data_IF_047787913651
#
_entry.id   IF_047787913651
#
_cell.length_a   1.000
_cell.length_b   1.000
_cell.length_c   1.000
_cell.angle_alpha   90.00
_cell.angle_beta   90.00
_cell.angle_gamma   90.00
#
_symmetry.space_group_name_H-M   'P 1'
#
loop_
_entity.id
_entity.type
_entity.pdbx_description
1 polymer ?
#
# COMPACT_ATOMS: atom_id res chain seq x y z
N UNK A 1 9.92 57.27 -38.76
CA UNK A 1 10.02 56.89 -36.81
C UNK A 1 9.42 55.82 -36.35
N UNK A 2 10.03 54.77 -35.98
CA UNK A 2 9.87 53.08 -36.23
C UNK A 2 9.26 52.96 -34.68
N UNK A 3 7.70 52.87 -34.59
CA UNK A 3 7.24 52.51 -33.04
C UNK A 3 6.91 51.39 -33.09
N UNK A 4 7.07 50.42 -33.60
CA UNK A 4 6.94 48.75 -33.34
C UNK A 4 7.54 47.54 -32.95
N UNK A 5 8.90 47.92 -32.17
CA UNK A 5 9.77 47.16 -31.78
C UNK A 5 9.60 46.75 -30.35
N UNK A 6 8.49 47.20 -29.68
CA UNK A 6 8.86 46.80 -28.48
C UNK A 6 7.83 46.31 -27.82
N UNK A 7 6.88 45.57 -28.59
CA UNK A 7 5.66 44.37 -28.21
C UNK A 7 5.80 42.89 -28.52
N UNK A 8 7.13 42.62 -29.15
CA UNK A 8 7.66 41.65 -29.62
C UNK A 8 8.13 40.67 -28.24
N UNK A 9 9.05 41.68 -27.42
CA UNK A 9 9.84 40.42 -26.65
C UNK A 9 9.14 40.39 -25.35
N UNK A 10 7.86 40.78 -25.02
CA UNK A 10 7.17 39.92 -23.69
C UNK A 10 6.95 38.61 -24.24
N UNK A 11 6.51 38.33 -25.40
CA UNK A 11 6.22 36.99 -25.37
C UNK A 11 7.14 35.89 -25.40
N UNK A 12 8.31 36.41 -25.84
CA UNK A 12 9.88 35.42 -25.74
C UNK A 12 10.16 35.19 -24.80
N UNK A 13 9.81 35.68 -23.64
CA UNK A 13 10.19 35.30 -22.03
C UNK A 13 9.13 34.41 -21.22
N UNK A 14 7.62 34.75 -21.56
CA UNK A 14 6.57 34.13 -21.18
C UNK A 14 6.99 32.32 -21.62
N UNK A 15 7.41 31.55 -22.29
CA UNK A 15 7.07 30.56 -23.14
C UNK A 15 8.14 30.09 -22.16
N UNK A 16 9.74 30.43 -22.14
CA UNK A 16 10.99 29.57 -21.59
C UNK A 16 10.52 29.97 -19.44
N UNK A 17 9.60 30.91 -19.34
CA UNK A 17 9.39 31.01 -17.73
C UNK A 17 8.21 29.85 -17.23
N UNK A 18 7.35 29.58 -18.22
CA UNK A 18 6.15 28.55 -18.43
C UNK A 18 6.90 27.00 -18.29
N UNK A 19 7.76 26.80 -19.54
CA UNK A 19 8.23 25.31 -19.20
C UNK A 19 9.79 25.25 -17.91
N UNK A 20 9.95 26.12 -17.23
CA UNK A 20 10.31 26.02 -16.00
C UNK A 20 9.56 25.84 -14.52
N UNK A 21 8.23 26.29 -15.08
CA UNK A 21 7.13 26.37 -13.81
C UNK A 21 6.75 24.49 -14.08
N UNK A 22 6.56 23.86 -15.48
CA UNK A 22 6.05 23.46 -15.81
C UNK A 22 7.45 21.74 -15.10
N UNK A 23 8.24 22.01 -15.29
CA UNK A 23 9.45 21.45 -14.79
C UNK A 23 9.93 21.14 -13.15
N UNK A 24 8.87 22.06 -12.60
CA UNK A 24 9.03 22.11 -11.17
C UNK A 24 7.62 21.18 -10.59
N UNK A 25 6.49 21.08 -11.76
CA UNK A 25 5.43 20.60 -11.15
C UNK A 25 5.30 18.92 -11.46
N UNK A 26 6.58 18.17 -11.70
CA UNK A 26 7.01 17.37 -12.21
C UNK A 26 8.12 16.63 -10.60
N UNK A 27 7.31 16.84 -9.73
CA UNK A 27 8.44 16.22 -8.46
C UNK A 27 7.22 16.11 -7.37
N UNK A 28 6.25 15.53 -7.52
CA UNK A 28 5.50 14.69 -6.59
C UNK A 28 4.85 13.50 -7.09
N UNK A 29 6.22 12.76 -7.16
CA UNK A 29 5.87 10.73 -6.54
C UNK A 29 6.87 10.92 -5.86
N UNK A 30 7.24 10.78 -4.94
CA UNK A 30 7.83 10.63 -3.97
C UNK A 30 7.77 9.15 -3.61
N UNK A 31 8.57 8.46 -4.06
CA UNK A 31 8.22 6.56 -4.11
C UNK A 31 8.56 6.33 -2.54
N UNK A 32 7.87 5.09 -2.15
CA UNK A 32 8.04 4.83 -1.16
C UNK A 32 7.57 4.47 0.27
N UNK A 33 6.47 5.26 0.07
CA UNK A 33 5.18 5.11 1.44
C UNK A 33 4.47 3.60 0.90
N UNK A 34 5.22 2.64 1.20
CA UNK A 34 4.46 1.59 1.71
C UNK A 34 3.45 1.91 3.05
N UNK A 35 2.27 1.54 2.50
CA UNK A 35 1.32 1.42 3.91
C UNK A 35 1.79 0.10 4.67
N UNK A 36 1.61 -0.06 5.83
CA UNK A 36 1.56 -0.92 6.71
C UNK A 36 0.03 -1.58 6.81
N UNK A 37 -0.51 -2.73 6.65
CA UNK A 37 -1.58 -3.49 6.66
C UNK A 37 -1.13 -4.48 7.60
N UNK A 38 -1.92 -4.36 9.16
CA UNK A 38 -1.65 -5.27 10.22
C UNK A 38 -2.70 -6.54 10.20
N UNK A 39 -3.02 -7.88 10.33
CA UNK A 39 -3.86 -8.49 10.39
C UNK A 39 -3.15 -9.37 11.97
N UNK A 40 -4.26 -8.98 12.96
CA UNK A 40 -4.10 -9.03 14.22
C UNK A 40 -4.38 -10.78 14.96
N UNK A 41 -3.56 -11.47 15.51
CA UNK A 41 -3.86 -12.82 15.84
C UNK A 41 -4.71 -14.14 15.36
N UNK A 42 -3.74 -13.52 14.41
CA UNK A 42 -4.00 -14.88 13.53
C UNK A 42 -3.19 -16.46 13.59
N UNK A 43 -4.21 -17.15 13.58
CA UNK A 43 -3.96 -18.76 13.86
C UNK A 43 -3.69 -19.62 12.81
N UNK A 44 -2.71 -20.26 12.13
CA UNK A 44 -1.86 -21.00 11.19
C UNK A 44 -2.03 -22.30 10.99
N UNK A 45 -2.60 -22.41 10.07
CA UNK A 45 -2.96 -24.38 10.02
C UNK A 45 -2.19 -24.88 8.40
N UNK A 46 -2.13 -26.00 8.89
CA UNK A 46 -1.11 -26.76 7.71
C UNK A 46 -2.40 -27.56 7.41
N UNK A 47 -3.34 -27.87 6.31
CA UNK A 47 -3.82 -29.12 5.94
C UNK A 47 -5.06 -29.52 7.17
N UNK A 48 -5.33 -28.29 7.27
CA UNK A 48 -6.40 -27.83 8.14
C UNK A 48 -6.28 -28.53 9.92
N UNK A 49 -5.27 -28.59 10.24
CA UNK A 49 -4.42 -28.76 11.44
C UNK A 49 -3.65 -27.53 12.00
N UNK A 50 -3.83 -27.14 13.08
CA UNK A 50 -3.18 -26.25 13.65
C UNK A 50 -1.45 -26.55 13.98
N UNK A 51 -0.92 -25.54 13.35
CA UNK A 51 0.48 -26.35 13.57
C UNK A 51 1.17 -26.03 14.20
N UNK A 52 1.51 -27.09 14.88
CA UNK A 52 2.43 -27.13 16.08
C UNK A 52 4.07 -27.00 15.98
N UNK A 53 4.83 -26.63 16.61
CA UNK A 53 6.07 -26.07 16.61
C UNK A 53 6.42 -25.03 16.86
N UNK A 54 5.04 -23.77 16.35
CA UNK A 54 5.58 -22.12 16.29
C UNK A 54 5.83 -21.41 17.43
N UNK A 55 6.10 -20.46 17.60
CA UNK A 55 6.69 -19.93 18.76
C UNK A 55 5.37 -19.61 19.48
N UNK A 56 4.65 -19.10 18.83
CA UNK A 56 3.02 -18.76 19.74
C UNK A 56 1.79 -19.65 18.48
N UNK A 57 0.84 -19.78 19.42
CA UNK A 57 -0.65 -20.03 18.30
C UNK A 57 -1.26 -18.96 17.66
N UNK A 58 -0.13 -17.63 18.13
CA UNK A 58 -1.47 -16.54 17.44
C UNK A 58 0.03 -15.55 16.81
N UNK A 59 -0.07 -15.41 15.59
CA UNK A 59 0.85 -14.44 14.80
C UNK A 59 0.38 -12.82 14.33
N UNK A 60 0.76 -11.97 14.21
CA UNK A 60 0.18 -10.84 13.48
C UNK A 60 0.98 -10.52 12.09
N UNK A 61 0.51 -10.69 10.90
CA UNK A 61 0.90 -10.68 9.80
C UNK A 61 0.75 -9.38 9.32
N UNK A 62 1.67 -8.60 8.81
CA UNK A 62 2.12 -7.47 8.45
C UNK A 62 2.70 -7.62 7.08
N UNK A 63 1.68 -6.68 6.19
CA UNK A 63 1.68 -6.08 4.51
C UNK A 63 2.05 -5.17 4.29
N UNK A 64 3.51 -5.10 3.95
CA UNK A 64 4.27 -3.75 3.48
C UNK A 64 3.81 -3.77 1.61
N UNK A 65 2.49 -2.62 1.55
CA UNK A 65 2.43 -2.73 0.12
C UNK A 65 2.07 -1.31 -0.08
N UNK A 66 2.30 -0.77 -1.62
CA UNK A 66 1.89 0.68 -1.74
C UNK A 66 0.21 0.64 -1.88
N UNK A 67 -0.12 1.77 -1.16
CA UNK A 67 -1.80 1.83 -0.82
C UNK A 67 -1.80 3.07 -1.16
N UNK A 68 -2.82 3.70 -1.65
CA UNK A 68 -3.90 4.84 -2.18
C UNK A 68 -4.97 4.39 -1.93
N UNK A 69 -5.76 2.76 -2.09
CA UNK A 69 -7.56 3.14 -1.57
C UNK A 69 -7.60 1.46 -1.26
N UNK A 70 -7.93 1.49 -0.16
CA UNK A 70 -8.28 0.12 0.49
C UNK A 70 -10.41 0.00 -0.15
N UNK A 71 -10.71 -0.68 -0.91
CA UNK A 71 -11.72 -0.80 -1.23
C UNK A 71 -12.06 -2.28 -0.08
N UNK A 72 -13.36 -2.47 1.15
CA UNK A 72 -14.05 -3.41 1.98
C UNK A 72 -15.05 -3.96 0.84
N UNK A 73 -15.49 -4.47 0.89
CA UNK A 73 -16.93 -5.79 0.61
C UNK A 73 -16.67 -6.88 1.12
N UNK A 74 -18.21 -7.01 1.80
CA UNK A 74 -18.53 -8.20 2.49
C UNK A 74 -19.92 -8.47 2.37
N UNK A 75 -19.75 -10.29 1.97
CA UNK A 75 -20.82 -10.94 1.19
C UNK A 75 -20.71 -11.98 2.02
N UNK A 76 -21.98 -12.17 3.03
CA UNK A 76 -22.01 -13.26 3.76
C UNK A 76 -21.12 -13.03 5.18
N UNK A 77 -20.41 -14.42 5.55
CA UNK A 77 -19.34 -14.32 6.33
C UNK A 77 -17.99 -13.94 5.79
N UNK A 78 -17.91 -13.59 4.34
CA UNK A 78 -16.44 -13.32 3.59
C UNK A 78 -16.17 -11.87 3.43
N UNK A 79 -14.85 -11.50 4.07
CA UNK A 79 -15.07 -10.12 4.04
C UNK A 79 -13.99 -9.84 3.31
N UNK A 80 -13.91 -9.15 2.02
CA UNK A 80 -12.73 -8.67 1.16
C UNK A 80 -12.18 -7.45 0.97
N UNK A 81 -11.10 -7.59 0.66
CA UNK A 81 -10.03 -6.44 1.32
C UNK A 81 -9.25 -6.17 -0.24
N UNK A 82 -9.60 -5.12 -0.93
CA UNK A 82 -8.65 -4.94 -2.14
C UNK A 82 -8.07 -3.87 -2.16
N UNK A 83 -6.85 -3.60 -2.41
CA UNK A 83 -5.41 -2.69 -2.11
C UNK A 83 -4.98 -2.14 -3.62
N UNK A 84 -5.55 -1.09 -4.15
CA UNK A 84 -4.91 -0.42 -4.87
C UNK A 84 -3.96 0.68 -4.81
N UNK A 85 -2.23 0.75 -5.64
CA UNK A 85 -2.69 0.55 -7.17
C UNK A 85 -2.03 -0.63 -7.51
N UNK A 86 -1.63 -1.67 -6.53
CA UNK A 86 -1.61 -2.92 -6.15
C UNK A 86 -2.84 -3.75 -6.99
N UNK A 87 -2.48 -5.43 -7.09
CA UNK A 87 -3.51 -6.03 -6.69
C UNK A 87 -3.65 -7.21 -5.86
N UNK A 88 -3.24 -6.83 -4.43
CA UNK A 88 -3.19 -7.06 -3.43
C UNK A 88 -4.58 -7.20 -2.73
N UNK A 89 -5.17 -8.69 -2.27
CA UNK A 89 -6.43 -9.02 -2.15
C UNK A 89 -5.97 -9.61 -0.83
N UNK A 90 -7.36 -9.66 0.09
CA UNK A 90 -7.00 -10.03 1.76
C UNK A 90 -8.56 -10.55 1.11
N UNK A 91 -8.83 -11.60 1.78
CA UNK A 91 -10.18 -12.25 1.80
C UNK A 91 -10.00 -13.03 3.17
N UNK A 92 -11.20 -12.69 3.74
CA UNK A 92 -11.19 -13.32 5.63
C UNK A 92 -12.74 -13.88 5.05
N UNK A 93 -12.41 -15.15 5.86
CA UNK A 93 -13.93 -16.44 5.77
C UNK A 93 -13.67 -16.82 7.12
N UNK A 94 -14.96 -17.61 7.31
CA UNK A 94 -14.74 -17.91 8.83
C UNK A 94 -13.95 -19.12 8.76
N UNK A 95 -13.22 -20.03 7.88
CA UNK A 95 -11.96 -20.58 7.59
C UNK A 95 -10.65 -20.32 7.36
N UNK A 96 -10.74 -19.15 7.28
CA UNK A 96 -9.31 -18.45 7.56
C UNK A 96 -9.52 -17.27 6.51
N UNK A 97 -8.05 -16.79 6.69
CA UNK A 97 -7.64 -15.44 5.86
C UNK A 97 -6.73 -15.94 4.08
N UNK A 98 -7.18 -15.58 3.46
CA UNK A 98 -6.01 -15.82 2.06
C UNK A 98 -5.63 -14.37 1.85
N UNK A 99 -4.65 -14.49 1.19
CA UNK A 99 -3.68 -13.24 1.03
C UNK A 99 -2.91 -13.54 -0.44
N UNK A 100 -3.41 -12.59 -1.71
CA UNK A 100 -2.85 -12.79 -2.71
C UNK A 100 -2.67 -11.28 -3.23
N UNK A 101 -1.70 -11.40 -4.51
CA UNK A 101 -1.09 -10.59 -5.13
C UNK A 101 -0.09 -9.75 -4.47
N UNK A 102 0.61 -10.03 -3.01
CA UNK A 102 1.85 -9.39 -2.68
C UNK A 102 2.89 -10.61 -2.98
N UNK A 103 3.69 -9.76 -2.84
CA UNK A 103 5.19 -10.31 -2.74
C UNK A 103 5.74 -11.02 -1.11
N UNK A 104 6.35 -12.39 -1.50
CA UNK A 104 6.55 -12.84 -0.17
C UNK A 104 7.49 -11.93 0.60
N UNK A 105 8.43 -11.01 0.16
CA UNK A 105 9.56 -9.82 0.81
C UNK A 105 8.42 -8.94 1.35
N UNK A 106 7.40 -8.54 1.29
CA UNK A 106 6.23 -7.69 1.46
C UNK A 106 5.75 -8.00 2.73
N UNK A 107 5.89 -9.48 3.34
CA UNK A 107 5.37 -9.85 4.43
C UNK A 107 5.96 -10.26 5.49
N UNK A 108 5.42 -9.74 6.46
CA UNK A 108 6.27 -9.73 7.70
C UNK A 108 5.44 -10.97 9.00
N UNK A 109 5.71 -11.79 9.23
CA UNK A 109 4.94 -12.48 10.62
C UNK A 109 5.56 -12.54 11.70
N UNK A 110 4.61 -11.85 12.74
CA UNK A 110 5.38 -11.54 14.21
C UNK A 110 4.55 -12.23 15.29
N UNK A 111 5.16 -13.36 15.91
CA UNK A 111 4.42 -14.16 17.00
C UNK A 111 4.54 -13.58 17.70
N UNK A 112 3.32 -13.46 18.36
CA UNK A 112 2.68 -12.86 20.01
C UNK A 112 2.88 -13.58 20.79
N UNK A 113 4.03 -12.73 21.60
CA UNK A 113 4.60 -13.43 22.88
C UNK A 113 3.69 -13.31 24.02
N UNK A 114 3.55 -14.76 24.23
CA UNK A 114 2.77 -15.07 25.70
C UNK A 114 4.01 -14.19 27.10
N UNK A 115 3.58 -13.32 26.98
CA UNK A 115 4.12 -12.51 28.06
C UNK A 115 3.20 -13.25 29.31
N UNK A 116 3.50 -14.29 29.98
CA UNK A 116 3.19 -14.44 31.42
C UNK A 116 3.18 -13.69 32.55
N UNK A 117 1.86 -13.18 32.82
CA UNK A 117 1.62 -12.01 33.70
C UNK A 117 2.17 -13.41 34.84
N UNK A 118 3.17 -12.81 35.70
CA UNK A 118 3.70 -13.48 36.28
C UNK A 118 2.79 -12.61 37.44
#
# INVERSE_FOLDING_TARGET
MSRKRIFKFERAYAIPLLILVLLFACSCEAAGLGTTIRLEGVSMYLDGKLISGLPSQKADIILKVPLNEISISSAGSETTLKIKPGDATITIKPDGVSINGVDSQQIKIEWQSTTQSK
#
